data_IF_177847159492
#
_entry.id   IF_177847159492
#
_cell.length_a   1.000
_cell.length_b   1.000
_cell.length_c   1.000
_cell.angle_alpha   90.00
_cell.angle_beta   90.00
_cell.angle_gamma   90.00
#
_symmetry.space_group_name_H-M   'P 1'
#
loop_
_entity.id
_entity.type
_entity.pdbx_description
1 polymer ?
#
# COMPACT_ATOMS: atom_id res chain seq x y z
N UNK A 1 30.03 19.04 -5.69
CA UNK A 1 29.21 17.99 -5.70
C UNK A 1 28.57 17.42 -4.34
N UNK A 2 28.54 17.89 -3.37
CA UNK A 2 27.93 17.66 -1.88
C UNK A 2 26.52 17.04 -1.66
N UNK A 3 26.21 15.66 -1.79
CA UNK A 3 25.35 15.40 -0.88
C UNK A 3 24.34 14.90 -1.65
N UNK A 4 23.91 14.70 -2.80
CA UNK A 4 22.64 14.46 -3.37
C UNK A 4 21.63 13.37 -2.81
N UNK A 5 22.68 12.21 -3.01
CA UNK A 5 22.68 11.00 -2.35
C UNK A 5 22.21 10.61 -1.02
N UNK A 6 22.48 11.24 -0.13
CA UNK A 6 21.73 11.36 1.36
C UNK A 6 20.25 11.98 1.47
N UNK A 7 20.51 12.68 0.45
CA UNK A 7 18.72 13.43 0.78
C UNK A 7 17.88 12.64 0.45
N UNK A 8 18.04 11.89 -0.98
CA UNK A 8 17.17 10.54 -1.88
C UNK A 8 16.81 8.83 -1.00
N UNK A 9 18.39 8.97 -0.33
CA UNK A 9 18.12 7.59 0.40
C UNK A 9 17.17 8.15 1.62
N UNK A 10 17.53 9.15 2.46
CA UNK A 10 17.39 9.74 3.84
C UNK A 10 15.28 9.63 3.14
N UNK A 11 14.71 10.61 2.31
CA UNK A 11 13.63 10.33 2.40
C UNK A 11 12.53 9.05 1.80
N UNK A 12 13.65 8.24 1.23
CA UNK A 12 13.14 6.94 0.36
C UNK A 12 12.86 6.18 2.32
N UNK A 13 13.62 6.11 2.79
CA UNK A 13 13.93 5.05 4.18
C UNK A 13 12.84 6.03 5.16
N UNK A 14 12.23 6.95 5.11
CA UNK A 14 11.09 7.56 5.94
C UNK A 14 10.29 7.35 4.74
N UNK A 15 10.12 7.12 3.88
CA UNK A 15 9.01 6.59 3.45
C UNK A 15 8.37 5.01 4.15
N UNK A 16 9.75 4.03 3.42
CA UNK A 16 10.20 2.77 4.05
C UNK A 16 9.10 2.67 5.25
N UNK A 17 9.84 3.40 5.79
CA UNK A 17 9.37 3.20 7.44
C UNK A 17 8.24 3.51 7.75
N UNK A 18 7.60 4.38 7.13
CA UNK A 18 6.25 4.64 7.50
C UNK A 18 5.21 3.97 6.53
N UNK A 19 5.48 3.15 5.28
CA UNK A 19 4.65 2.35 4.89
C UNK A 19 4.51 0.99 5.54
N UNK A 20 5.41 0.56 6.62
CA UNK A 20 5.86 -0.61 6.80
C UNK A 20 4.97 -0.29 8.29
N UNK A 21 5.16 0.60 9.17
CA UNK A 21 4.22 1.32 10.17
C UNK A 21 3.00 1.30 9.62
N UNK A 22 2.42 1.86 8.88
CA UNK A 22 1.08 1.79 8.08
C UNK A 22 0.60 0.35 7.91
N UNK A 23 1.62 -0.68 7.30
CA UNK A 23 1.36 -2.26 7.15
C UNK A 23 0.74 -2.80 8.97
N UNK A 24 1.76 -2.79 9.77
CA UNK A 24 1.27 -2.74 11.00
C UNK A 24 -0.23 -2.48 11.79
N UNK A 25 -0.46 -1.24 11.36
CA UNK A 25 -0.89 -1.00 12.04
C UNK A 25 -2.75 -1.10 11.27
N UNK A 26 -2.57 -1.14 9.92
CA UNK A 26 -3.73 -1.60 8.85
C UNK A 26 -4.14 -2.72 9.44
N UNK A 27 -3.16 -3.58 9.38
CA UNK A 27 -3.09 -6.02 9.68
C UNK A 27 -4.07 -5.81 10.96
N UNK A 28 -3.33 -4.89 12.03
CA UNK A 28 -3.90 -5.41 13.31
C UNK A 28 -5.65 -4.86 13.45
N UNK A 29 -5.68 -4.07 12.90
CA UNK A 29 -6.57 -2.48 13.12
C UNK A 29 -7.96 -3.60 12.10
N UNK A 30 -7.85 -4.24 11.04
CA UNK A 30 -7.97 -4.24 10.07
C UNK A 30 -8.81 -6.55 10.44
N UNK A 31 -8.07 -7.07 11.21
CA UNK A 31 -7.86 -8.25 11.88
C UNK A 31 -9.26 -8.18 13.11
N UNK A 32 -8.62 -6.93 14.26
CA UNK A 32 -9.81 -6.52 15.49
C UNK A 32 -11.28 -5.75 14.61
N UNK A 33 -10.91 -5.34 13.52
CA UNK A 33 -12.26 -4.17 12.78
C UNK A 33 -12.88 -5.46 11.93
N UNK A 34 -12.36 -6.75 11.77
CA UNK A 34 -12.79 -7.76 10.65
C UNK A 34 -13.37 -7.46 9.51
N UNK A 35 -12.41 -6.32 9.02
CA UNK A 35 -12.71 -5.41 7.41
C UNK A 35 -11.77 -5.37 6.36
N UNK A 36 -11.98 -6.76 5.54
CA UNK A 36 -11.45 -6.98 4.27
C UNK A 36 -10.44 -5.89 3.52
N UNK A 37 -11.21 -5.12 3.42
CA UNK A 37 -11.11 -3.98 2.51
C UNK A 37 -8.93 -3.11 3.06
N UNK A 38 -9.52 -3.28 4.68
CA UNK A 38 -8.57 -2.57 5.40
C UNK A 38 -7.46 -3.47 5.80
N UNK A 39 -7.46 -5.12 5.34
CA UNK A 39 -6.47 -6.05 5.67
C UNK A 39 -5.62 -5.92 3.74
N UNK A 40 -6.54 -5.64 3.07
CA UNK A 40 -6.08 -5.73 1.85
C UNK A 40 -5.41 -4.40 1.62
N UNK A 41 -5.57 -3.61 2.20
CA UNK A 41 -4.67 -2.33 2.30
C UNK A 41 -3.52 -2.10 3.04
N UNK A 42 -3.47 -3.01 3.86
CA UNK A 42 -2.22 -3.02 5.00
C UNK A 42 -1.32 -3.92 3.74
N UNK A 43 -1.53 -4.97 3.11
CA UNK A 43 -0.97 -6.12 2.68
C UNK A 43 -0.13 -4.79 1.29
N UNK A 44 -0.92 -4.01 0.81
CA UNK A 44 -0.88 -2.94 -0.67
C UNK A 44 0.63 -2.07 0.28
N UNK A 45 0.18 -1.22 1.57
CA UNK A 45 1.57 -0.70 1.93
C UNK A 45 2.88 -1.45 2.48
N UNK A 46 2.33 -2.66 2.29
CA UNK A 46 3.03 -3.90 2.78
C UNK A 46 4.01 -4.04 1.05
N UNK A 47 3.46 -4.23 0.34
CA UNK A 47 4.02 -4.04 -1.15
C UNK A 47 4.84 -2.99 -1.16
N UNK A 48 4.62 -1.46 -1.43
CA UNK A 48 5.16 -0.59 -1.31
C UNK A 48 6.22 -0.51 -0.54
N UNK A 49 6.57 -0.85 0.67
CA UNK A 49 7.98 -0.99 1.73
C UNK A 49 8.37 -1.90 0.67
N UNK A 50 8.55 -3.49 0.05
CA UNK A 50 9.25 -3.40 -0.87
C UNK A 50 9.94 -2.61 -1.85
N UNK A 51 9.07 -2.23 -2.66
CA UNK A 51 9.34 -0.90 -4.02
C UNK A 51 10.32 0.02 -3.40
N UNK A 52 9.92 0.52 -1.63
CA UNK A 52 11.17 1.57 -1.37
C UNK A 52 12.35 0.87 -1.11
N UNK A 53 12.61 -0.50 -0.92
CA UNK A 53 13.59 -1.18 -0.95
C UNK A 53 14.46 -1.17 -2.33
N UNK A 54 13.52 -1.76 -3.24
CA UNK A 54 13.92 -1.57 -4.40
C UNK A 54 14.35 -0.45 -5.15
N UNK A 55 14.10 0.94 -5.08
CA UNK A 55 14.37 1.69 -5.36
C UNK A 55 15.66 2.73 -4.55
N UNK A 56 15.57 2.26 -2.75
CA UNK A 56 16.81 2.61 -2.30
C UNK A 56 18.21 2.03 -2.73
N UNK A 57 18.05 0.55 -3.54
CA UNK A 57 18.79 -0.13 -3.71
C UNK A 57 19.01 0.22 -5.32
N UNK A 58 18.30 0.52 -5.83
CA UNK A 58 17.99 1.25 -7.50
C UNK A 58 19.89 2.80 -7.03
N UNK A 59 19.04 2.99 -6.01
CA UNK A 59 19.84 4.45 -5.84
C UNK A 59 21.00 4.17 -5.65
N UNK A 60 21.74 3.48 -4.63
CA UNK A 60 22.78 2.76 -4.44
C UNK A 60 23.44 1.83 -5.72
N UNK A 61 22.79 1.44 -6.81
CA UNK A 61 23.68 1.02 -7.27
C UNK A 61 24.04 2.42 -8.91
N UNK A 62 22.68 2.63 -8.95
CA UNK A 62 22.61 4.68 -9.96
C UNK A 62 24.18 5.17 -9.29
N UNK A 63 24.10 5.24 -8.43
CA UNK A 63 25.55 6.03 -7.83
C UNK A 63 27.14 5.29 -8.03
N UNK A 64 26.76 4.08 -8.96
CA UNK A 64 28.21 3.59 -9.51
C UNK A 64 28.42 4.21 -10.93
N UNK A 65 29.88 4.45 -11.29
CA UNK A 65 29.83 4.25 -12.73
C UNK A 65 28.85 3.20 -13.98
N UNK A 66 28.68 3.83 -15.37
CA UNK A 66 27.52 3.11 -15.68
C UNK A 66 27.96 1.58 -16.79
N UNK A 67 27.67 0.91 -16.24
CA UNK A 67 27.91 -0.85 -16.67
C UNK A 67 26.82 -0.81 -17.37
N UNK A 68 27.63 -1.81 -18.55
CA UNK A 68 26.77 -1.97 -19.93
C UNK A 68 26.23 -3.22 -19.13
N UNK A 69 25.75 -4.15 -18.41
CA UNK A 69 25.08 -5.17 -18.20
C UNK A 69 23.76 -4.53 -17.34
N UNK A 70 23.78 -3.57 -16.81
CA UNK A 70 22.40 -3.02 -15.66
C UNK A 70 21.08 -2.44 -16.67
N UNK A 71 21.06 -2.90 -17.73
CA UNK A 71 19.85 -1.88 -18.12
C UNK A 71 18.01 -2.29 -17.52
N UNK A 72 18.06 -3.45 -17.31
CA UNK A 72 16.80 -4.14 -17.18
C UNK A 72 16.38 -5.33 -16.24
N UNK A 73 17.32 -5.58 -15.36
CA UNK A 73 17.04 -6.77 -14.39
C UNK A 73 16.40 -6.89 -13.30
N UNK A 74 15.48 -5.47 -12.89
CA UNK A 74 15.13 -5.31 -11.77
C UNK A 74 13.53 -5.52 -11.41
N UNK A 75 13.17 -5.51 -11.86
CA UNK A 75 11.28 -5.58 -12.19
C UNK A 75 11.17 -7.02 -11.79
N UNK A 76 12.13 -7.46 -12.14
CA UNK A 76 11.76 -9.65 -12.23
C UNK A 76 11.90 -9.39 -10.62
N UNK A 77 12.56 -9.03 -9.71
CA UNK A 77 12.80 -9.41 -8.02
C UNK A 77 10.97 -8.35 -7.40
N UNK A 78 10.90 -7.13 -8.25
CA UNK A 78 9.86 -6.61 -7.72
C UNK A 78 8.38 -7.18 -7.68
N UNK A 79 8.36 -7.83 -9.03
CA UNK A 79 7.18 -8.15 -9.41
C UNK A 79 7.03 -9.89 -8.22
N UNK A 80 8.29 -10.41 -8.27
CA UNK A 80 8.22 -11.53 -7.36
C UNK A 80 7.84 -11.18 -6.26
N UNK A 81 7.94 -10.38 -5.66
CA UNK A 81 7.79 -9.78 -4.06
C UNK A 81 5.96 -8.98 -4.29
N UNK A 82 5.61 -8.52 -5.29
CA UNK A 82 4.04 -8.20 -5.62
C UNK A 82 3.17 -9.98 -5.85
N UNK A 83 3.70 -10.57 -6.45
CA UNK A 83 3.52 -11.74 -6.80
C UNK A 83 2.90 -12.72 -5.46
N UNK A 84 3.91 -12.82 -4.48
CA UNK A 84 3.89 -13.32 -3.24
C UNK A 84 2.72 -12.64 -2.00
N UNK A 85 2.63 -11.41 -2.29
CA UNK A 85 2.08 -10.65 -1.70
C UNK A 85 0.89 -10.56 -1.91
N UNK A 86 0.40 -10.48 -3.34
CA UNK A 86 -1.16 -10.73 -3.60
C UNK A 86 -1.22 -12.33 -3.61
N UNK A 87 -0.57 -13.19 -3.04
CA UNK A 87 -1.28 -14.80 -2.78
C UNK A 87 -1.10 -14.69 -1.23
N UNK A 88 -0.39 -13.83 -0.80
CA UNK A 88 -0.84 -13.68 0.99
C UNK A 88 -2.22 -13.30 1.19
N UNK A 89 -2.27 -12.35 -0.01
CA UNK A 89 -3.75 -11.01 0.17
C UNK A 89 -5.21 -12.43 -0.02
N UNK A 90 -4.84 -13.01 -1.16
CA UNK A 90 -6.13 -14.23 -1.76
C UNK A 90 -5.67 -15.02 -0.79
N UNK A 91 -4.75 -15.45 -0.30
CA UNK A 91 -5.05 -16.35 1.00
C UNK A 91 -5.87 -15.87 2.20
N UNK A 92 -5.16 -14.62 2.91
CA UNK A 92 -6.16 -14.28 3.87
C UNK A 92 -7.61 -13.77 3.39
N UNK A 93 -7.72 -13.14 1.99
CA UNK A 93 -9.04 -13.45 1.41
C UNK A 93 -10.16 -14.49 1.42
N UNK A 94 -9.76 -15.63 1.17
CA UNK A 94 -10.25 -16.96 0.98
C UNK A 94 -10.18 -17.02 2.63
N UNK A 95 -9.33 -16.98 3.61
CA UNK A 95 -10.07 -17.39 4.75
C UNK A 95 -10.85 -16.81 6.03
N UNK A 96 -11.09 -15.18 5.50
CA UNK A 96 -11.88 -14.46 5.41
C UNK A 96 -13.37 -14.39 5.00
N UNK A 97 -13.37 -15.29 3.83
CA UNK A 97 -14.40 -15.37 2.84
C UNK A 97 -14.98 -16.89 3.66
N UNK A 98 -14.14 -17.73 3.80
CA UNK A 98 -14.77 -18.83 4.37
C UNK A 98 -15.53 -18.37 5.70
N UNK A 99 -14.94 -17.53 6.62
CA UNK A 99 -15.85 -17.37 7.82
C UNK A 99 -16.95 -16.88 7.21
N UNK A 100 -17.09 -15.93 6.42
CA UNK A 100 -17.95 -15.12 5.40
C UNK A 100 -19.49 -16.06 5.52
N UNK A 101 -19.12 -17.62 5.06
CA UNK A 101 -20.00 -18.33 4.13
C UNK A 101 -21.01 -19.17 5.47
N UNK A 102 -19.88 -19.10 7.18
CA UNK A 102 -20.58 -19.44 8.45
C UNK A 102 -21.16 -18.44 8.74
N UNK A 103 -20.84 -17.09 8.38
CA UNK A 103 -21.54 -15.81 8.84
C UNK A 103 -22.69 -15.41 8.16
N UNK A 104 -22.89 -16.37 7.06
CA UNK A 104 -24.43 -15.85 6.15
C UNK A 104 -25.44 -16.18 6.71
N UNK A 105 -25.35 -16.62 7.63
CA UNK A 105 -26.75 -16.76 8.89
C UNK A 105 -26.85 -16.22 10.35
N UNK A 106 -25.65 -15.62 10.14
CA UNK A 106 -25.73 -14.58 11.53
C UNK A 106 -25.38 -13.62 11.48
N UNK A 107 -26.26 -12.34 11.86
CA UNK A 107 -26.67 -10.90 12.11
C UNK A 107 -25.72 -10.26 12.05
N UNK A 108 -24.43 -10.85 12.60
CA UNK A 108 -22.79 -10.17 13.79
C UNK A 108 -21.92 -9.77 12.12
N UNK A 109 -22.47 -8.85 11.11
CA UNK A 109 -21.69 -7.83 10.83
C UNK A 109 -22.17 -6.28 11.08
N UNK A 110 -21.73 -6.12 12.33
CA UNK A 110 -21.39 -4.27 12.52
C UNK A 110 -20.56 -3.81 11.95
N UNK A 111 -19.65 -3.17 10.19
CA UNK A 111 -19.18 -2.37 10.61
C UNK A 111 -19.90 -0.93 10.38
N UNK A 112 -19.45 -0.25 11.21
CA UNK A 112 -18.62 0.41 11.07
C UNK A 112 -18.08 0.44 12.67
N UNK A 113 -16.59 0.66 12.37
CA UNK A 113 -15.89 0.77 14.08
C UNK A 113 -14.32 1.24 13.56
N UNK A 114 -14.54 2.71 14.54
CA UNK A 114 -13.18 3.43 14.51
C UNK A 114 -11.92 2.55 14.61
N UNK A 115 -11.54 1.27 14.66
CA UNK A 115 -11.15 0.04 14.10
C UNK A 115 -10.55 0.28 12.83
N UNK A 116 -11.14 0.45 12.26
CA UNK A 116 -11.64 0.75 10.37
C UNK A 116 -11.00 1.90 10.35
N UNK A 117 -12.02 2.90 10.70
CA UNK A 117 -11.75 4.52 9.82
C UNK A 117 -10.29 5.09 10.34
N UNK A 118 -10.22 4.50 11.75
CA UNK A 118 -9.09 5.51 12.19
C UNK A 118 -7.74 5.24 11.72
N UNK A 119 -7.36 3.96 11.41
CA UNK A 119 -5.73 3.31 10.16
C UNK A 119 -6.40 4.36 9.19
N UNK A 120 -7.33 4.17 8.40
CA UNK A 120 -7.35 4.80 6.41
C UNK A 120 -7.37 5.98 6.75
N UNK A 121 -7.97 6.95 7.78
CA UNK A 121 -6.78 8.36 8.01
C UNK A 121 -5.80 8.73 8.20
N UNK A 122 -5.41 8.02 8.94
CA UNK A 122 -3.57 7.98 9.37
C UNK A 122 -2.65 7.59 8.00
N UNK A 123 -3.60 6.63 7.17
CA UNK A 123 -2.68 6.55 5.90
C UNK A 123 -2.97 7.88 5.07
N UNK A 124 -3.93 8.32 4.69
CA UNK A 124 -4.56 9.08 3.66
C UNK A 124 -3.55 10.21 4.32
N UNK A 125 -3.89 10.54 5.33
CA UNK A 125 -2.95 12.05 5.77
C UNK A 125 -1.09 10.92 6.08
N UNK A 126 -0.84 10.64 6.23
CA UNK A 126 0.72 10.22 6.23
C UNK A 126 1.25 9.70 4.90
N UNK A 127 0.59 9.05 3.32
CA UNK A 127 0.61 8.90 2.27
C UNK A 127 1.03 10.38 1.70
N UNK A 128 0.01 11.32 2.04
CA UNK A 128 -0.31 12.83 1.62
C UNK A 128 1.29 13.81 2.11
N UNK A 129 1.41 13.53 3.38
CA UNK A 129 2.69 14.17 3.91
C UNK A 129 4.02 13.64 3.27
N UNK A 130 3.95 12.25 2.91
CA UNK A 130 5.24 11.68 1.96
C UNK A 130 5.16 12.16 1.16
N UNK A 131 4.16 12.54 -0.13
CA UNK A 131 3.78 13.09 -1.29
C UNK A 131 4.41 14.30 -1.11
N UNK A 132 4.12 15.44 -0.32
CA UNK A 132 4.86 16.37 -0.36
C UNK A 132 5.76 16.41 0.11
N UNK A 133 6.65 15.39 0.71
CA UNK A 133 7.84 15.45 1.34
C UNK A 133 9.06 15.15 0.31
N UNK A 134 8.30 13.80 -0.36
CA UNK A 134 9.37 12.92 -1.21
C UNK A 134 9.32 14.41 -2.65
N UNK A 135 8.22 14.58 -2.90
CA UNK A 135 7.89 15.51 -4.33
C UNK A 135 8.62 16.67 -4.24
N UNK A 136 8.85 17.20 -3.02
CA UNK A 136 10.40 18.71 -2.87
C UNK A 136 11.36 18.17 -2.64
N UNK A 137 12.05 16.97 -2.20
CA UNK A 137 13.48 16.55 -2.16
C UNK A 137 13.65 15.95 -4.05
N UNK A 138 12.91 15.23 -4.72
CA UNK A 138 12.85 14.67 -6.11
C UNK A 138 12.83 16.02 -7.11
N UNK A 139 12.06 16.72 -6.90
CA UNK A 139 12.46 17.95 -7.99
C UNK A 139 14.11 19.07 -7.47
N UNK A 140 14.42 19.58 -6.21
CA UNK A 140 14.93 19.70 -5.79
C UNK A 140 16.60 19.52 -6.31
N UNK A 141 16.13 17.76 -6.37
CA UNK A 141 17.76 17.00 -6.77
C UNK A 141 17.44 16.82 -8.59
N UNK A 142 16.68 17.06 -8.81
CA UNK A 142 15.98 16.64 -10.40
C UNK A 142 16.11 15.20 -10.29
N UNK A 143 15.93 14.57 -9.67
CA UNK A 143 16.10 12.96 -9.49
C UNK A 143 14.12 12.15 -10.19
N UNK A 144 14.16 11.74 -10.99
CA UNK A 144 13.36 11.39 -11.47
C UNK A 144 12.38 10.02 -10.87
N UNK A 145 13.33 9.20 -10.67
CA UNK A 145 12.87 8.11 -9.70
C UNK A 145 12.32 8.21 -8.49
N UNK A 146 12.65 9.56 -7.75
CA UNK A 146 12.41 10.27 -6.58
C UNK A 146 10.99 10.61 -6.72
N UNK A 147 10.90 11.62 -7.71
CA UNK A 147 9.46 11.89 -8.27
C UNK A 147 8.18 11.27 -8.57
N UNK A 148 8.41 9.73 -9.16
CA UNK A 148 8.18 8.66 -9.37
C UNK A 148 7.33 8.31 -8.29
N UNK A 149 8.43 8.17 -6.98
CA UNK A 149 7.82 7.67 -5.71
C UNK A 149 6.44 8.37 -4.95
N UNK A 150 7.17 9.32 -5.27
CA UNK A 150 5.80 10.76 -4.89
C UNK A 150 4.43 10.31 -5.61
N UNK A 151 4.71 10.43 -6.34
CA UNK A 151 3.24 10.18 -7.46
C UNK A 151 2.88 9.00 -7.61
N UNK A 152 2.98 7.86 -6.85
CA UNK A 152 3.46 6.36 -6.17
C UNK A 152 2.74 6.73 -4.78
N UNK A 153 3.27 7.43 -3.66
CA UNK A 153 2.54 7.68 -2.26
C UNK A 153 0.63 8.74 -2.63
N UNK A 154 0.50 9.72 -3.58
CA UNK A 154 -0.46 10.13 -3.91
C UNK A 154 -1.43 9.25 -4.36
N UNK A 155 -1.19 8.22 -5.61
CA UNK A 155 -2.33 7.42 -5.99
C UNK A 155 -2.31 6.55 -5.06
N UNK A 156 -1.46 5.59 -4.35
CA UNK A 156 -2.09 5.19 -2.91
C UNK A 156 -2.67 5.73 -1.89
N UNK A 157 -2.79 7.16 -1.53
CA UNK A 157 -3.54 7.96 -0.76
C UNK A 157 -4.88 8.20 -1.30
N UNK A 158 -5.11 8.00 -2.20
CA UNK A 158 -6.59 8.03 -3.00
C UNK A 158 -7.17 7.24 -2.90
N UNK A 159 -6.50 5.41 -3.79
CA UNK A 159 -6.71 4.03 -3.34
C UNK A 159 -7.34 4.25 -1.87
N UNK A 160 -7.05 4.37 -0.48
CA UNK A 160 -7.26 4.53 0.59
C UNK A 160 -8.36 5.52 1.19
N UNK A 161 -8.53 6.47 0.44
CA UNK A 161 -9.46 7.05 0.04
C UNK A 161 -11.19 6.40 -0.23
N UNK A 162 -10.61 5.72 -1.44
CA UNK A 162 -12.00 5.23 -1.94
C UNK A 162 -12.48 4.60 -1.11
N UNK A 163 -11.36 3.12 0.39
CA UNK A 163 -11.77 2.48 0.89
C UNK A 163 -12.59 2.78 1.97
N UNK A 164 -12.49 3.94 2.20
CA UNK A 164 -12.91 4.95 3.62
C UNK A 164 -14.19 5.19 3.12
N UNK A 165 -14.15 5.94 2.29
CA UNK A 165 -15.67 6.36 1.34
C UNK A 165 -16.58 5.27 1.33
N UNK A 166 -15.72 4.17 0.92
CA UNK A 166 -16.54 2.92 0.88
C UNK A 166 -17.37 2.23 1.96
N UNK A 167 -16.21 2.18 3.39
CA UNK A 167 -16.80 2.36 5.14
C UNK A 167 -17.70 3.55 5.04
N UNK A 168 -17.73 4.01 5.12
CA UNK A 168 -18.47 5.27 5.57
C UNK A 168 -20.08 5.61 4.69
N UNK A 169 -20.07 5.29 3.51
CA UNK A 169 -20.98 4.54 3.37
C UNK A 169 -22.07 3.42 3.55
N UNK A 170 -21.31 2.15 3.60
CA UNK A 170 -21.94 1.02 4.79
C UNK A 170 -22.40 1.47 6.06
N UNK A 171 -21.45 3.49 6.82
CA UNK A 171 -22.18 3.48 7.84
C UNK A 171 -23.85 3.78 7.93
N UNK A 172 -23.79 4.64 6.53
CA UNK A 172 -25.32 5.46 6.51
C UNK A 172 -26.06 4.31 6.08
N UNK A 173 -25.86 3.06 4.92
CA UNK A 173 -27.10 2.38 4.69
C UNK A 173 -26.08 0.96 4.64
N UNK A 174 -26.30 0.08 6.05
CA UNK A 174 -26.11 -1.34 6.47
C UNK A 174 -26.41 -2.71 5.81
N UNK A 175 -27.51 -1.94 4.65
CA UNK A 175 -27.67 -2.72 4.01
C UNK A 175 -26.51 -3.71 2.45
N UNK A 176 -25.26 -3.15 2.87
CA UNK A 176 -24.71 -2.65 1.69
C UNK A 176 -23.58 -3.92 2.13
N UNK A 177 -23.57 -4.28 3.38
CA UNK A 177 -22.30 -4.85 4.42
C UNK A 177 -21.51 -5.26 3.31
N UNK A 178 -21.59 -5.97 1.91
CA UNK A 178 -21.15 -6.67 1.17
C UNK A 178 -19.95 -5.65 0.28
N UNK A 179 -19.96 -4.48 0.63
CA UNK A 179 -18.87 -3.85 -0.13
C UNK A 179 -17.87 -3.90 0.49
N UNK A 180 -17.57 -4.18 1.61
CA UNK A 180 -16.22 -4.69 2.37
C UNK A 180 -15.76 -5.32 1.63
N UNK A 181 -16.39 -6.49 1.29
CA UNK A 181 -15.53 -8.05 0.54
C UNK A 181 -15.40 -7.34 -0.82
N UNK A 182 -15.78 -6.68 -1.54
CA UNK A 182 -16.11 -6.28 -2.84
C UNK A 182 -14.91 -5.35 -2.57
N UNK A 183 -14.87 -4.54 -2.39
CA UNK A 183 -13.28 -3.46 -2.07
C UNK A 183 -11.93 -4.12 -1.83
N UNK A 184 -12.13 -5.14 -0.58
CA UNK A 184 -11.46 -5.87 -0.82
C UNK A 184 -10.79 -6.77 -1.93
N UNK A 185 -11.57 -7.39 -2.62
CA UNK A 185 -11.50 -7.96 -3.86
C UNK A 185 -10.66 -6.97 -4.82
N UNK A 186 -11.21 -6.11 -5.06
CA UNK A 186 -10.92 -4.74 -6.39
C UNK A 186 -9.71 -4.76 -5.33
N UNK A 187 -9.20 -4.53 -4.71
CA UNK A 187 -7.92 -3.99 -4.10
C UNK A 187 -6.47 -5.26 -4.76
N UNK A 188 -7.20 -6.43 -4.36
CA UNK A 188 -6.28 -7.59 -4.49
C UNK A 188 -6.39 -7.72 -5.90
N UNK A 189 -7.34 -7.47 -6.64
CA UNK A 189 -7.10 -7.47 -8.09
C UNK A 189 -6.24 -6.45 -8.76
N UNK A 190 -6.46 -5.64 -8.30
CA UNK A 190 -5.35 -4.68 -8.69
C UNK A 190 -3.71 -4.34 -8.42
N UNK A 191 -3.34 -4.63 -7.24
CA UNK A 191 -2.84 -5.67 -6.79
C UNK A 191 -1.86 -6.80 -7.52
N UNK A 192 -2.60 -7.60 -7.89
CA UNK A 192 -2.01 -8.84 -8.91
C UNK A 192 -1.82 -8.08 -10.32
N UNK A 193 -3.15 -7.29 -10.95
CA UNK A 193 -2.40 -6.58 -12.19
C UNK A 193 -1.25 -5.79 -12.18
N UNK A 194 -0.98 -4.76 -11.27
CA UNK A 194 0.30 -4.59 -10.97
C UNK A 194 1.46 -5.26 -11.09
N UNK A 195 1.61 -6.23 -10.11
CA UNK A 195 2.60 -7.55 -10.72
C UNK A 195 2.93 -8.26 -11.15
N UNK A 196 1.76 -8.26 -12.59
CA UNK A 196 1.73 -9.01 -13.77
C UNK A 196 2.32 -8.23 -15.05
N UNK A 197 2.39 -6.58 -14.88
CA UNK A 197 3.15 -5.68 -15.62
C UNK A 197 4.91 -5.88 -15.56
#
# INVERSE_FOLDING_TARGET
MKDSSGGEARITVIGMATNFALFALKLVAGILGKSFALVADAFHSLSDTATDIVVLWSLKVSSRPPDANHRYGHKKIENLAELFIAVAIAAVAIRIAKGSIGGFFSKERHLPSWWVIFPLVVSIVAKEMLYHSTLRVGKKQSSLPVVANAWHHRTDSISSLVILVGILIMELFPSLYFLDAALGVAVAVFIIVLAAK
#
